data_IF_644220868557
#
_entry.id   IF_644220868557
#
_cell.length_a   1.000
_cell.length_b   1.000
_cell.length_c   1.000
_cell.angle_alpha   90.00
_cell.angle_beta   90.00
_cell.angle_gamma   90.00
#
_symmetry.space_group_name_H-M   'P 1'
#
loop_
_entity.id
_entity.type
_entity.pdbx_description
1 polymer ?
#
# COMPACT_ATOMS: atom_id res chain seq x y z
N UNK A 1 2.72 20.33 19.55
CA UNK A 1 1.60 20.53 19.33
C UNK A 1 1.90 18.30 18.65
N UNK A 2 1.67 17.14 19.26
CA UNK A 2 1.76 15.95 18.17
C UNK A 2 2.37 16.28 16.59
N UNK A 3 3.38 16.05 15.97
CA UNK A 3 3.20 16.18 14.93
C UNK A 3 1.91 15.41 14.04
N UNK A 4 1.40 15.64 12.83
CA UNK A 4 0.36 15.60 12.65
C UNK A 4 0.43 14.36 10.70
N UNK A 5 1.32 13.60 11.74
CA UNK A 5 1.56 12.27 10.64
C UNK A 5 0.49 12.58 8.84
N UNK A 6 -0.33 12.31 9.26
CA UNK A 6 -1.18 12.74 7.50
C UNK A 6 -0.88 13.65 7.00
N UNK A 7 -0.81 15.00 7.50
CA UNK A 7 -0.30 16.28 7.44
C UNK A 7 1.23 16.25 6.56
N UNK A 8 2.06 15.37 7.10
CA UNK A 8 3.67 15.53 6.65
C UNK A 8 3.63 14.74 5.42
N UNK A 9 2.37 13.70 5.63
CA UNK A 9 2.05 12.91 4.41
C UNK A 9 1.71 13.51 3.13
N UNK A 10 1.16 14.15 3.45
CA UNK A 10 0.00 15.28 2.43
C UNK A 10 1.08 16.10 2.01
N UNK A 11 2.29 17.15 2.74
CA UNK A 11 2.77 17.92 2.25
C UNK A 11 4.08 16.89 1.11
N UNK A 12 4.01 15.89 1.59
CA UNK A 12 5.33 14.84 0.81
C UNK A 12 4.79 14.53 -0.15
N UNK A 13 3.45 13.96 -0.53
CA UNK A 13 3.00 13.77 -1.79
C UNK A 13 2.59 14.79 -2.73
N UNK A 14 2.14 16.21 -1.81
CA UNK A 14 1.81 16.88 -3.14
C UNK A 14 3.78 17.17 -3.19
N UNK A 15 4.54 17.10 -2.87
CA UNK A 15 5.95 17.82 -3.39
C UNK A 15 6.36 16.93 -4.41
N UNK A 16 5.74 15.96 -4.41
CA UNK A 16 6.24 14.05 -5.57
C UNK A 16 5.11 14.49 -6.41
N UNK A 17 4.09 14.96 -6.83
CA UNK A 17 3.00 15.31 -7.35
C UNK A 17 2.25 16.74 -7.88
N UNK A 18 3.96 17.66 -8.40
CA UNK A 18 3.70 19.04 -7.80
C UNK A 18 2.75 19.51 -9.05
N UNK A 19 2.74 18.91 -10.40
CA UNK A 19 1.00 19.56 -11.10
C UNK A 19 -0.25 18.73 -10.94
N UNK A 20 0.02 17.93 -9.94
CA UNK A 20 -1.34 17.01 -9.47
C UNK A 20 -1.84 18.17 -7.84
N UNK A 21 -2.71 18.97 -8.25
CA UNK A 21 -3.47 19.45 -6.72
C UNK A 21 -4.29 18.17 -5.89
N UNK A 22 -3.87 18.45 -4.68
CA UNK A 22 -4.41 16.95 -3.59
C UNK A 22 -5.68 18.28 -2.96
N UNK A 23 -6.38 17.33 -2.16
CA UNK A 23 -6.95 17.75 -0.90
C UNK A 23 -7.17 16.55 0.01
N UNK A 24 -7.41 16.67 1.37
CA UNK A 24 -7.64 16.05 1.97
C UNK A 24 -8.99 15.82 2.64
N UNK A 25 -9.93 14.60 3.10
CA UNK A 25 -10.82 14.59 3.37
C UNK A 25 -11.65 13.86 4.00
N UNK A 26 -13.19 14.03 4.24
CA UNK A 26 -13.49 14.54 3.97
C UNK A 26 -13.63 16.35 4.99
N UNK A 27 -13.69 17.20 4.97
CA UNK A 27 -13.16 18.15 5.94
C UNK A 27 -12.31 18.43 6.52
N UNK A 28 -11.22 18.01 6.09
CA UNK A 28 -9.95 17.95 6.45
C UNK A 28 -9.71 16.81 7.55
N UNK A 29 -10.29 16.24 7.75
CA UNK A 29 -10.25 14.60 7.92
C UNK A 29 -9.11 13.79 7.48
N UNK A 30 -8.23 13.38 8.32
CA UNK A 30 -6.85 12.76 8.27
C UNK A 30 -7.56 11.27 7.86
N UNK A 31 -8.22 10.84 7.38
CA UNK A 31 -8.65 9.89 6.20
C UNK A 31 -8.28 9.30 4.78
N UNK A 32 -8.22 10.54 4.03
CA UNK A 32 -7.29 9.51 2.36
C UNK A 32 -7.37 11.27 2.01
N UNK A 33 -6.18 10.81 0.81
CA UNK A 33 -5.98 11.61 -0.01
C UNK A 33 -6.64 11.93 -1.45
N UNK A 34 -6.89 12.76 -1.78
CA UNK A 34 -7.25 12.67 -3.10
C UNK A 34 -6.88 13.76 -4.36
N UNK A 35 -7.30 14.18 -5.72
CA UNK A 35 -7.07 15.30 -6.68
C UNK A 35 -8.06 15.85 -6.39
N UNK A 36 -7.88 17.03 -6.26
CA UNK A 36 -8.51 18.24 -5.84
C UNK A 36 -9.14 18.64 -7.57
N UNK A 37 -10.31 18.97 -7.57
CA UNK A 37 -11.42 19.32 -8.69
C UNK A 37 -11.66 18.43 -9.83
N UNK A 38 -11.33 16.86 -9.49
CA UNK A 38 -11.69 15.68 -10.36
C UNK A 38 -12.40 14.56 -9.97
N UNK A 39 -13.07 14.29 -10.51
CA UNK A 39 -14.05 13.42 -10.37
C UNK A 39 -13.66 11.82 -11.39
N UNK A 40 -13.75 10.89 -10.85
CA UNK A 40 -14.28 9.64 -11.13
C UNK A 40 -15.14 9.40 -11.91
N UNK A 41 -15.46 8.96 -13.29
CA UNK A 41 -16.85 7.83 -13.61
C UNK A 41 -15.99 6.86 -14.69
N UNK A 42 -17.42 5.54 -14.93
CA UNK A 42 -16.93 4.58 -15.95
C UNK A 42 -16.84 5.20 -17.11
N UNK A 43 -16.32 5.11 -18.25
CA UNK A 43 -16.40 5.52 -19.87
C UNK A 43 -17.35 5.04 -20.43
N UNK A 44 -17.88 5.70 -21.51
CA UNK A 44 -18.82 5.68 -22.38
C UNK A 44 -20.27 6.34 -21.68
N UNK A 45 -21.50 5.27 -21.58
CA UNK A 45 -22.76 6.48 -21.06
C UNK A 45 -22.61 7.16 -19.83
N UNK A 46 -21.84 6.15 -18.27
CA UNK A 46 -22.26 6.76 -17.36
C UNK A 46 -21.14 7.85 -17.00
N UNK A 47 -19.90 8.44 -17.99
CA UNK A 47 -19.16 9.72 -18.19
C UNK A 47 -20.04 10.50 -18.48
N UNK A 48 -20.56 10.35 -19.84
CA UNK A 48 -21.87 11.58 -20.13
C UNK A 48 -23.09 11.59 -18.61
N UNK A 49 -23.28 10.40 -18.44
CA UNK A 49 -24.81 10.90 -17.36
C UNK A 49 -24.33 11.99 -16.19
N UNK A 50 -22.76 11.39 -15.72
CA UNK A 50 -22.05 12.28 -14.32
C UNK A 50 -21.50 13.64 -15.20
N UNK A 51 -21.23 13.84 -16.45
CA UNK A 51 -20.57 14.94 -17.11
C UNK A 51 -22.16 16.13 -17.07
N UNK A 52 -23.71 15.53 -17.34
CA UNK A 52 -24.69 16.55 -17.58
C UNK A 52 -25.27 16.54 -16.14
N UNK A 53 -25.31 15.59 -15.45
CA UNK A 53 -25.75 15.83 -14.12
C UNK A 53 -24.91 17.21 -13.40
N UNK A 54 -23.93 16.70 -13.15
CA UNK A 54 -22.69 17.58 -12.28
C UNK A 54 -22.83 18.99 -13.28
N UNK A 55 -22.93 19.28 -14.28
CA UNK A 55 -22.66 20.48 -14.85
C UNK A 55 -24.50 21.36 -14.83
N UNK A 56 -25.27 20.76 -14.85
CA UNK A 56 -26.91 20.81 -14.64
C UNK A 56 -26.78 21.36 -12.91
N UNK A 57 -26.46 21.02 -11.99
CA UNK A 57 -25.95 20.67 -10.92
C UNK A 57 -25.32 22.40 -10.10
N UNK A 58 -24.04 22.43 -11.17
CA UNK A 58 -23.28 23.45 -10.71
C UNK A 58 -23.95 24.96 -11.26
N UNK A 59 -24.81 24.56 -12.57
CA UNK A 59 -25.34 25.93 -13.13
C UNK A 59 -26.68 26.28 -12.10
N UNK A 60 -26.88 25.49 -11.29
CA UNK A 60 -27.96 25.79 -10.40
C UNK A 60 -27.54 25.95 -8.62
N UNK A 61 -26.48 25.75 -8.41
CA UNK A 61 -25.99 25.99 -7.34
C UNK A 61 -24.84 27.32 -6.79
N UNK A 62 -25.39 28.12 -6.23
CA UNK A 62 -24.62 29.46 -6.09
C UNK A 62 -23.28 28.68 -5.13
N UNK A 63 -21.77 29.09 -6.17
CA UNK A 63 -20.37 29.31 -5.52
C UNK A 63 -19.80 28.19 -6.39
N UNK A 64 -20.42 26.94 -7.23
CA UNK A 64 -19.93 26.09 -8.15
C UNK A 64 -20.75 26.66 -9.21
N UNK A 65 -19.14 26.62 -10.50
CA UNK A 65 -19.37 26.77 -11.92
C UNK A 65 -19.42 25.56 -12.92
N UNK A 66 -20.85 25.59 -13.54
CA UNK A 66 -21.05 24.37 -14.67
C UNK A 66 -19.47 24.42 -15.66
N UNK A 67 -19.28 25.42 -15.87
CA UNK A 67 -18.22 25.57 -17.10
C UNK A 67 -16.57 25.26 -17.04
N UNK A 68 -16.80 24.44 -15.37
CA UNK A 68 -15.74 24.00 -14.97
C UNK A 68 -15.94 22.26 -15.43
N UNK A 69 -16.66 22.13 -15.68
CA UNK A 69 -17.30 20.73 -15.62
C UNK A 69 -16.91 20.44 -17.08
N UNK A 70 -15.90 19.40 -17.27
CA UNK A 70 -15.07 18.62 -18.42
C UNK A 70 -14.08 17.29 -18.58
N UNK A 71 -14.38 16.71 -19.54
CA UNK A 71 -13.13 15.52 -19.47
C UNK A 71 -11.94 15.72 -19.54
N UNK A 72 -11.28 15.28 -18.95
CA UNK A 72 -9.74 15.67 -18.46
C UNK A 72 -8.48 14.78 -19.00
N UNK A 73 -8.89 13.64 -19.23
CA UNK A 73 -8.07 12.53 -20.02
C UNK A 73 -8.83 11.82 -21.08
N UNK A 74 -8.55 10.79 -21.90
CA UNK A 74 -8.75 10.23 -22.87
C UNK A 74 -10.31 9.73 -23.07
N UNK A 75 -10.89 9.73 -23.95
CA UNK A 75 -12.49 9.22 -24.29
C UNK A 75 -12.73 7.52 -23.39
N UNK A 76 -11.64 7.16 -23.53
CA UNK A 76 -11.52 5.38 -23.27
C UNK A 76 -9.91 5.13 -22.89
N UNK A 77 -9.49 4.03 -21.54
CA UNK A 77 -8.63 3.82 -21.66
C UNK A 77 -8.91 2.02 -21.22
N UNK A 78 -7.78 1.34 -20.56
CA UNK A 78 -8.25 -0.02 -20.45
C UNK A 78 -8.75 0.05 -18.92
N UNK A 79 -8.29 1.03 -18.30
CA UNK A 79 -9.47 1.04 -16.82
C UNK A 79 -10.64 1.04 -17.00
N UNK A 80 -11.01 1.68 -18.27
CA UNK A 80 -12.38 1.96 -18.37
C UNK A 80 -12.67 3.05 -17.62
N UNK A 81 -11.62 4.29 -17.25
CA UNK A 81 -12.62 5.50 -16.58
C UNK A 81 -11.97 6.40 -17.24
N UNK A 82 -13.14 7.68 -17.06
CA UNK A 82 -12.70 8.52 -17.51
C UNK A 82 -12.84 9.75 -16.28
N UNK A 83 -12.07 10.45 -16.34
CA UNK A 83 -11.46 11.77 -15.37
C UNK A 83 -12.35 12.59 -15.79
N UNK A 84 -13.03 13.39 -15.06
CA UNK A 84 -14.17 14.93 -15.16
C UNK A 84 -13.73 15.90 -14.35
N UNK A 85 -13.28 16.93 -14.88
CA UNK A 85 -12.52 18.14 -13.97
C UNK A 85 -13.93 18.53 -13.54
N UNK A 86 -14.01 18.89 -12.31
CA UNK A 86 -15.02 19.49 -11.66
C UNK A 86 -14.86 21.04 -11.07
N UNK A 87 -13.85 21.20 -11.13
CA UNK A 87 -13.06 22.26 -10.64
C UNK A 87 -12.27 23.06 -11.18
N UNK A 88 -11.93 24.13 -10.42
CA UNK A 88 -10.43 24.94 -11.11
C UNK A 88 -8.97 24.17 -10.24
N UNK A 89 -8.51 23.31 -10.61
CA UNK A 89 -7.16 22.88 -9.81
C UNK A 89 -6.59 24.18 -9.55
N UNK A 90 -6.74 25.28 -9.35
CA UNK A 90 -5.75 26.18 -8.78
C UNK A 90 -6.46 27.21 -7.90
N UNK A 91 -7.89 27.06 -7.78
CA UNK A 91 -8.55 27.52 -6.59
C UNK A 91 -8.00 26.77 -5.94
N UNK A 92 -7.31 27.26 -4.65
CA UNK A 92 -6.88 26.60 -3.66
C UNK A 92 -8.11 26.66 -2.16
N UNK A 93 -9.00 27.38 -2.74
CA UNK A 93 -9.92 27.28 -1.30
C UNK A 93 -9.01 28.67 -0.44
N UNK A 94 -10.07 28.79 0.40
CA UNK A 94 -9.59 29.78 1.86
C UNK A 94 -8.48 28.98 2.60
N UNK A 95 -6.99 29.45 2.25
CA UNK A 95 -5.80 29.81 2.90
C UNK A 95 -5.95 28.25 3.92
N UNK A 96 -6.41 27.04 4.26
CA UNK A 96 -6.37 25.90 4.94
C UNK A 96 -5.41 25.22 4.40
N UNK A 97 -4.30 24.34 4.88
CA UNK A 97 -3.49 23.41 4.33
C UNK A 97 -4.26 22.45 4.06
N UNK A 98 -4.32 21.86 2.60
CA UNK A 98 -5.37 20.69 2.50
C UNK A 98 -6.97 20.59 2.36
N UNK A 99 -7.42 21.98 2.27
CA UNK A 99 -8.74 22.53 2.55
C UNK A 99 -9.67 21.85 1.71
N UNK A 100 -10.82 21.67 2.06
CA UNK A 100 -11.99 21.06 1.24
C UNK A 100 -12.03 21.14 -0.20
N UNK A 101 -12.94 20.15 -0.12
CA UNK A 101 -13.04 20.28 -2.08
C UNK A 101 -14.44 20.90 -2.20
N UNK A 102 -14.95 21.83 -2.47
CA UNK A 102 -16.62 22.05 -2.80
C UNK A 102 -17.26 21.62 -3.94
N UNK A 103 -16.17 21.40 -4.82
CA UNK A 103 -16.42 21.00 -6.49
C UNK A 103 -16.75 19.58 -6.49
N UNK A 104 -15.64 18.68 -5.19
CA UNK A 104 -15.89 17.41 -5.98
C UNK A 104 -16.91 17.20 -5.01
N UNK A 105 -17.02 17.57 -3.74
CA UNK A 105 -18.26 17.37 -3.09
C UNK A 105 -19.58 17.38 -3.49
N UNK A 106 -19.83 18.80 -4.38
CA UNK A 106 -20.65 18.61 -4.92
C UNK A 106 -21.02 18.06 -6.44
N UNK A 107 -20.34 17.43 -7.15
CA UNK A 107 -20.21 16.88 -7.95
C UNK A 107 -20.71 15.27 -7.37
N UNK A 108 -20.38 15.00 -6.00
CA UNK A 108 -20.38 13.91 -5.21
C UNK A 108 -22.51 13.87 -4.96
N UNK A 109 -22.26 15.30 -4.74
CA UNK A 109 -24.15 15.21 -4.19
C UNK A 109 -25.03 15.00 -4.99
N UNK A 110 -24.87 15.83 -6.22
CA UNK A 110 -25.00 15.73 -7.74
C UNK A 110 -25.30 14.08 -8.09
N UNK A 111 -24.99 13.39 -8.11
CA UNK A 111 -25.34 12.18 -8.75
C UNK A 111 -25.94 10.55 -7.44
N UNK A 112 -25.96 11.66 -5.80
CA UNK A 112 -26.62 10.96 -5.28
C UNK A 112 -28.26 9.98 -5.59
N UNK A 113 -28.99 10.89 -6.44
CA UNK A 113 -30.35 10.53 -6.55
C UNK A 113 -30.58 10.01 -7.48
N UNK A 114 -29.38 9.71 -9.06
CA UNK A 114 -29.18 8.34 -9.71
C UNK A 114 -28.49 7.33 -9.24
N UNK A 115 -27.34 7.41 -8.77
CA UNK A 115 -26.80 6.30 -7.70
C UNK A 115 -27.88 5.49 -7.25
N UNK A 116 -28.94 6.17 -6.08
CA UNK A 116 -29.88 5.46 -5.44
C UNK A 116 -30.90 4.88 -6.16
N UNK A 117 -31.15 5.58 -7.88
CA UNK A 117 -31.86 4.94 -9.13
C UNK A 117 -31.13 4.04 -9.65
N UNK A 118 -29.95 3.65 -10.07
CA UNK A 118 -29.42 2.93 -10.57
C UNK A 118 -28.87 1.59 -9.76
N UNK A 119 -29.26 1.56 -8.18
CA UNK A 119 -28.32 0.66 -7.12
C UNK A 119 -26.94 0.64 -7.77
N UNK A 120 -25.85 1.21 -8.34
CA UNK A 120 -24.42 1.33 -8.29
C UNK A 120 -23.90 2.52 -8.41
N UNK A 121 -22.95 2.56 -7.67
CA UNK A 121 -21.81 4.28 -7.70
C UNK A 121 -21.53 4.82 -9.28
N UNK A 122 -21.89 5.94 -9.57
CA UNK A 122 -21.76 6.61 -11.03
C UNK A 122 -20.33 7.32 -11.01
N UNK A 123 -19.95 7.56 -9.51
CA UNK A 123 -19.03 9.07 -9.25
C UNK A 123 -17.94 8.55 -8.44
N UNK A 124 -16.74 8.90 -8.47
CA UNK A 124 -16.15 8.79 -7.59
C UNK A 124 -15.00 9.95 -7.27
N UNK A 125 -14.41 10.12 -6.17
CA UNK A 125 -12.46 10.77 -6.17
C UNK A 125 -11.79 9.84 -6.61
N UNK A 126 -10.39 10.77 -7.04
CA UNK A 126 -9.71 10.41 -7.51
C UNK A 126 -8.50 10.47 -6.60
N UNK A 127 -8.93 8.95 -5.80
CA UNK A 127 -7.44 8.71 -4.80
C UNK A 127 -6.53 8.80 -5.10
N UNK A 128 -5.74 9.58 -3.68
CA UNK A 128 -3.99 8.94 -3.62
C UNK A 128 -3.95 7.44 -3.05
N UNK A 129 -3.71 6.33 -3.79
CA UNK A 129 -3.22 4.97 -3.53
C UNK A 129 -1.25 5.49 -3.33
N UNK A 130 -1.21 4.63 -2.40
CA UNK A 130 0.14 4.90 -0.98
C UNK A 130 0.56 3.53 -0.66
N UNK A 131 1.91 3.02 -0.42
CA UNK A 131 2.45 2.36 0.04
C UNK A 131 2.64 2.51 1.70
N UNK A 132 3.05 3.99 1.50
CA UNK A 132 2.39 4.98 3.56
C UNK A 132 1.46 5.23 3.68
N UNK A 133 0.75 4.77 5.05
CA UNK A 133 -0.77 5.39 5.01
C UNK A 133 -0.28 5.77 6.25
N UNK A 134 -0.23 7.54 6.52
CA UNK A 134 0.40 8.13 7.55
C UNK A 134 1.78 8.31 7.73
N UNK A 135 2.48 8.63 6.88
CA UNK A 135 4.11 9.27 6.46
C UNK A 135 5.12 8.41 6.78
N UNK A 136 4.70 7.06 6.94
CA UNK A 136 5.32 5.82 7.03
C UNK A 136 4.79 4.43 6.90
N UNK A 137 5.00 3.34 6.50
CA UNK A 137 5.21 2.34 6.97
C UNK A 137 4.86 2.28 7.92
N UNK A 138 4.40 1.18 9.15
CA UNK A 138 4.26 0.96 10.83
C UNK A 138 5.31 1.70 11.48
N UNK A 139 6.45 2.29 10.44
CA UNK A 139 7.47 3.02 11.58
C UNK A 139 8.90 3.34 9.85
N UNK A 140 10.02 3.72 10.27
CA UNK A 140 11.20 4.19 9.55
C UNK A 140 12.11 2.59 9.45
N UNK A 141 12.90 2.63 8.55
CA UNK A 141 13.79 1.61 8.11
C UNK A 141 14.61 2.00 9.07
N UNK A 142 15.57 1.01 10.04
CA UNK A 142 16.59 0.68 11.37
C UNK A 142 17.36 -0.25 10.84
N UNK A 143 18.62 0.51 10.69
CA UNK A 143 19.80 -0.30 9.93
C UNK A 143 19.90 -1.66 10.95
N UNK A 144 20.15 -2.63 10.16
CA UNK A 144 20.48 -3.99 10.90
C UNK A 144 21.93 -4.10 10.69
N UNK A 145 22.52 -4.89 11.25
CA UNK A 145 24.70 -5.12 11.19
C UNK A 145 24.10 -6.34 10.25
N UNK A 146 25.02 -6.51 9.43
CA UNK A 146 25.20 -7.78 8.45
C UNK A 146 25.49 -9.17 8.99
N UNK A 147 26.11 -9.10 10.26
CA UNK A 147 26.18 -10.17 11.25
C UNK A 147 24.77 -10.52 11.84
N UNK A 148 23.83 -10.09 11.47
CA UNK A 148 22.51 -10.69 12.55
C UNK A 148 21.86 -11.54 11.40
N UNK A 149 21.23 -12.18 11.76
CA UNK A 149 19.92 -13.25 10.73
C UNK A 149 18.80 -12.54 10.58
N UNK A 150 18.91 -12.11 8.99
CA UNK A 150 17.25 -11.70 8.75
C UNK A 150 15.91 -12.46 9.13
N UNK A 151 15.03 -11.99 9.54
CA UNK A 151 14.07 -12.59 10.15
C UNK A 151 12.49 -12.12 9.75
N UNK A 152 11.95 -13.13 8.30
CA UNK A 152 11.99 -14.68 8.54
C UNK A 152 13.78 -14.81 7.90
N UNK A 153 14.04 -16.20 8.72
CA UNK A 153 15.59 -16.47 7.61
C UNK A 153 14.80 -16.89 6.49
N UNK A 154 16.43 -16.93 5.64
CA UNK A 154 15.35 -18.14 4.30
C UNK A 154 15.64 -19.47 4.62
N UNK A 155 14.21 -19.70 4.19
CA UNK A 155 14.00 -20.99 4.18
C UNK A 155 15.02 -22.24 3.57
N UNK A 156 15.20 -23.08 3.78
CA UNK A 156 15.75 -24.25 2.61
C UNK A 156 15.11 -24.75 1.49
N UNK A 157 16.01 -25.06 0.60
CA UNK A 157 14.83 -24.79 -0.68
C UNK A 157 16.00 -24.62 -2.03
N UNK A 158 16.07 -25.48 -2.51
CA UNK A 158 16.83 -24.58 -4.35
C UNK A 158 15.74 -24.32 -5.19
N UNK A 159 16.06 -23.50 -5.75
CA UNK A 159 15.48 -22.84 -7.00
C UNK A 159 15.47 -23.88 -8.30
N UNK A 160 14.07 -24.05 -8.59
CA UNK A 160 13.66 -24.53 -10.24
C UNK A 160 13.24 -24.12 -10.83
N UNK A 161 13.66 -24.06 -12.06
CA UNK A 161 12.93 -22.98 -13.07
C UNK A 161 11.94 -23.44 -13.67
N UNK A 162 11.99 -24.73 -13.19
CA UNK A 162 10.19 -25.63 -13.84
C UNK A 162 9.39 -25.73 -13.19
N UNK A 163 9.46 -25.38 -12.35
CA UNK A 163 8.63 -25.42 -10.98
C UNK A 163 8.43 -24.14 -10.11
N UNK A 164 9.21 -22.94 -10.17
CA UNK A 164 9.25 -21.68 -9.72
C UNK A 164 8.01 -20.80 -9.92
N UNK A 165 7.40 -20.60 -8.47
CA UNK A 165 6.02 -19.96 -8.17
C UNK A 165 6.25 -18.71 -8.87
N UNK A 166 5.79 -17.89 -10.10
CA UNK A 166 5.30 -16.59 -10.25
C UNK A 166 4.78 -15.54 -9.28
N UNK A 167 5.95 -14.65 -8.94
CA UNK A 167 5.54 -13.32 -8.05
C UNK A 167 5.85 -12.15 -8.39
N UNK A 168 4.52 -11.56 -8.99
CA UNK A 168 4.77 -10.53 -9.47
C UNK A 168 4.50 -9.55 -8.25
N UNK A 169 5.74 -8.56 -7.88
CA UNK A 169 5.59 -7.39 -6.83
C UNK A 169 4.98 -6.11 -7.49
N UNK A 170 4.29 -5.17 -7.02
CA UNK A 170 3.97 -3.61 -7.42
C UNK A 170 4.05 -2.83 -6.42
N UNK A 171 5.41 -2.09 -6.80
CA UNK A 171 5.86 -1.26 -5.56
C UNK A 171 7.15 0.10 -5.80
N UNK A 172 8.03 0.28 -4.81
CA UNK A 172 9.02 1.32 -5.65
C UNK A 172 9.97 0.66 -6.54
N UNK A 173 10.22 -0.18 -6.68
CA UNK A 173 11.30 -0.98 -7.18
C UNK A 173 12.98 -1.34 -6.52
N UNK A 174 13.53 -2.20 -6.82
CA UNK A 174 14.75 -2.32 -7.07
C UNK A 174 16.37 -2.11 -6.54
N UNK A 175 16.21 -1.96 -5.34
CA UNK A 175 17.97 -1.35 -4.80
C UNK A 175 18.57 -1.18 -6.26
N UNK A 176 19.90 -1.01 -6.27
CA UNK A 176 20.98 -1.33 -7.66
C UNK A 176 21.51 -2.04 -6.91
N UNK A 177 22.30 -2.55 -5.80
CA UNK A 177 22.74 -3.66 -4.91
C UNK A 177 22.15 -4.93 -4.70
N UNK A 178 20.98 -5.19 -5.01
CA UNK A 178 19.88 -5.66 -4.77
C UNK A 178 20.42 -6.76 -4.51
N UNK A 179 21.63 -7.35 -5.96
CA UNK A 179 21.56 -8.91 -6.23
C UNK A 179 23.15 -9.23 -5.45
N UNK A 180 23.38 -8.75 -4.01
CA UNK A 180 24.09 -8.57 -3.50
C UNK A 180 23.81 -9.45 -2.41
N UNK A 181 22.71 -9.42 -1.77
CA UNK A 181 21.85 -10.30 -1.26
C UNK A 181 21.44 -11.76 -1.60
N UNK A 182 22.27 -12.64 -1.11
CA UNK A 182 21.77 -14.11 -2.47
C UNK A 182 20.52 -14.31 -2.49
N UNK A 183 19.68 -14.57 -1.55
CA UNK A 183 17.81 -14.65 -1.67
C UNK A 183 17.48 -14.05 -3.20
N UNK A 184 17.92 -13.28 -3.04
CA UNK A 184 17.16 -12.37 -4.55
C UNK A 184 18.05 -12.62 -5.76
N UNK A 185 18.69 -13.79 -5.88
CA UNK A 185 19.38 -14.29 -6.98
C UNK A 185 18.47 -14.92 -8.09
N UNK A 186 17.20 -14.87 -7.64
CA UNK A 186 16.07 -15.15 -8.90
C UNK A 186 14.95 -14.27 -8.85
N UNK A 187 15.49 -12.69 -8.58
CA UNK A 187 14.53 -11.42 -8.75
C UNK A 187 15.06 -10.84 -9.97
N UNK A 188 14.02 -10.10 -10.54
CA UNK A 188 14.28 -9.11 -11.42
C UNK A 188 13.16 -8.43 -11.57
N UNK A 189 13.27 -6.85 -12.13
CA UNK A 189 12.55 -6.23 -12.31
C UNK A 189 13.17 -4.80 -12.37
N UNK A 190 12.25 -3.61 -12.32
CA UNK A 190 12.45 -2.12 -12.42
C UNK A 190 13.82 -1.77 -11.16
N UNK A 191 14.51 -1.15 -11.84
CA UNK A 191 15.42 -0.33 -10.57
C UNK A 191 14.73 0.65 -10.00
N UNK A 192 14.68 0.99 -8.58
CA UNK A 192 14.59 2.13 -8.19
C UNK A 192 15.34 3.86 -9.17
N UNK A 193 14.11 4.28 -9.05
CA UNK A 193 14.56 5.41 -10.36
C UNK A 193 15.72 6.57 -9.45
N UNK A 194 15.23 6.76 -8.25
CA UNK A 194 16.04 7.78 -7.72
C UNK A 194 16.71 7.35 -5.93
N UNK A 195 17.67 6.52 -5.77
CA UNK A 195 17.44 6.22 -4.62
C UNK A 195 18.40 7.59 -3.45
N UNK A 196 19.29 8.46 -3.68
CA UNK A 196 19.36 9.59 -3.32
C UNK A 196 19.32 10.52 -3.18
N UNK A 197 19.33 11.66 -2.54
CA UNK A 197 19.38 13.12 -3.04
C UNK A 197 21.05 13.24 -3.34
N UNK A 198 21.34 14.44 -3.35
CA UNK A 198 21.93 15.09 -4.40
C UNK A 198 23.81 14.98 -3.41
N UNK A 199 23.14 14.81 -2.19
CA UNK A 199 24.59 14.54 -0.65
C UNK A 199 24.55 13.39 -0.55
N UNK A 200 24.13 12.19 -1.30
CA UNK A 200 24.23 11.20 -0.87
C UNK A 200 23.31 10.39 -0.05
N UNK A 201 22.44 11.14 0.72
CA UNK A 201 21.58 10.33 1.52
C UNK A 201 19.97 9.56 0.67
N UNK A 202 20.22 8.40 1.49
CA UNK A 202 19.08 7.73 1.02
C UNK A 202 17.73 8.68 1.25
N UNK A 203 16.68 8.14 0.29
CA UNK A 203 15.40 9.02 0.17
C UNK A 203 14.21 8.34 1.03
N UNK A 204 13.34 8.93 1.61
CA UNK A 204 12.64 8.32 1.99
C UNK A 204 11.75 7.25 1.15
N UNK A 205 11.58 6.04 2.01
CA UNK A 205 10.75 4.87 1.57
C UNK A 205 11.33 3.99 0.32
N UNK A 206 12.43 4.49 -0.21
CA UNK A 206 13.13 3.83 -1.06
C UNK A 206 14.01 2.68 -0.65
N UNK A 207 13.83 1.81 -1.45
CA UNK A 207 13.95 0.30 -0.91
C UNK A 207 13.03 -0.72 -0.14
N UNK A 208 11.43 0.13 -0.59
CA UNK A 208 10.41 -0.31 0.07
C UNK A 208 10.38 -1.50 -1.07
N UNK A 209 10.37 -2.01 -2.44
CA UNK A 209 10.07 -2.60 -2.84
C UNK A 209 11.12 -4.35 -2.67
N UNK A 210 12.27 -3.78 -2.52
CA UNK A 210 13.66 -4.53 -2.10
C UNK A 210 13.61 -5.64 -1.09
N UNK A 211 12.65 -4.48 -0.32
CA UNK A 211 12.64 -5.35 1.50
C UNK A 211 11.62 -5.94 1.09
N UNK A 212 10.36 -6.23 0.24
CA UNK A 212 9.47 -6.79 -0.01
C UNK A 212 9.49 -8.29 -1.22
N UNK A 213 10.42 -8.01 -2.13
CA UNK A 213 11.04 -9.10 -2.55
C UNK A 213 12.42 -9.99 -1.47
N UNK A 214 12.51 -9.27 -0.91
CA UNK A 214 13.84 -10.26 -0.19
C UNK A 214 13.28 -10.88 0.96
N UNK A 215 11.84 -10.29 1.33
CA UNK A 215 10.70 -11.47 2.49
C UNK A 215 9.87 -12.55 1.41
N UNK A 216 9.71 -12.58 0.23
CA UNK A 216 9.09 -13.37 -0.33
C UNK A 216 10.24 -14.43 -0.77
N UNK A 217 11.24 -13.85 -0.97
CA UNK A 217 12.25 -14.91 -1.75
C UNK A 217 13.17 -15.69 -0.12
N UNK A 218 13.12 -14.91 0.80
CA UNK A 218 13.25 -15.85 2.42
C UNK A 218 11.91 -16.71 2.47
N UNK A 219 10.74 -16.56 2.40
CA UNK A 219 9.96 -17.53 3.14
C UNK A 219 9.39 -18.66 1.81
N UNK A 220 9.75 -18.25 0.37
CA UNK A 220 9.64 -19.34 -1.00
C UNK A 220 10.98 -19.24 -1.41
N UNK A 221 12.29 -20.13 -1.23
CA UNK A 221 13.11 -19.80 -2.28
C UNK A 221 12.91 -20.57 -3.62
N UNK A 222 12.09 -20.97 -3.80
CA UNK A 222 11.55 -21.99 -5.09
C UNK A 222 10.66 -20.56 -5.83
N UNK A 223 10.76 -19.38 -5.94
CA UNK A 223 10.10 -17.97 -6.55
C UNK A 223 11.06 -17.56 -7.89
N UNK A 224 10.24 -16.92 -8.80
CA UNK A 224 11.10 -16.20 -9.81
C UNK A 224 9.64 -14.88 -9.32
N UNK A 225 10.57 -13.74 -8.68
CA UNK A 225 10.57 -12.56 -8.70
C UNK A 225 10.54 -11.42 -9.26
N UNK A 226 9.33 -10.72 -10.14
CA UNK A 226 9.63 -9.64 -10.30
C UNK A 226 8.96 -8.11 -10.08
N UNK A 227 9.71 -7.64 -9.80
CA UNK A 227 9.26 -6.75 -9.20
C UNK A 227 9.02 -4.79 -10.39
N UNK A 228 7.86 -4.25 -10.44
CA UNK A 228 7.64 -3.07 -11.23
C UNK A 228 7.80 -1.82 -10.03
N UNK A 229 8.26 -0.78 -10.42
CA UNK A 229 8.56 0.26 -9.97
C UNK A 229 7.68 1.32 -10.72
N UNK A 230 5.71 1.04 -9.98
CA UNK A 230 4.47 1.85 -10.02
C UNK A 230 4.77 2.89 -9.10
N UNK A 231 5.28 2.48 -7.92
CA UNK A 231 5.12 3.70 -7.15
C UNK A 231 6.42 4.85 -6.59
N UNK A 232 6.96 5.35 -7.49
CA UNK A 232 8.34 5.86 -7.11
C UNK A 232 8.09 7.33 -6.79
N UNK A 233 6.99 7.90 -7.11
CA UNK A 233 6.50 9.14 -6.48
C UNK A 233 6.50 9.81 -5.03
N UNK A 234 6.96 9.54 -4.02
CA UNK A 234 6.69 9.19 -2.60
C UNK A 234 6.06 7.72 -2.63
N UNK A 235 6.04 6.92 -2.95
CA UNK A 235 5.33 6.08 -2.71
C UNK A 235 4.19 5.89 -3.24
N UNK A 236 3.53 7.00 -3.83
CA UNK A 236 2.24 7.49 -4.07
C UNK A 236 1.62 7.48 -5.68
N UNK A 237 0.77 7.08 -6.03
CA UNK A 237 -0.09 7.36 -7.15
C UNK A 237 -1.72 7.92 -7.28
N UNK A 238 -2.15 8.52 -8.38
CA UNK A 238 -3.31 8.11 -8.45
C UNK A 238 -4.30 7.44 -8.84
N UNK A 239 -5.72 6.85 -8.39
CA UNK A 239 -6.44 5.26 -8.65
C UNK A 239 -6.53 4.77 -9.89
N UNK A 240 -6.62 6.58 -10.98
CA UNK A 240 -6.72 6.27 -12.50
C UNK A 240 -5.59 5.52 -12.99
N UNK A 241 -4.66 5.79 -12.66
CA UNK A 241 -3.37 5.81 -13.56
C UNK A 241 -2.92 4.43 -12.73
N UNK A 242 -3.20 4.41 -11.43
CA UNK A 242 -3.00 2.99 -10.61
C UNK A 242 -3.84 1.62 -11.79
N UNK A 243 -4.89 1.97 -11.95
CA UNK A 243 -5.32 0.60 -12.64
C UNK A 243 -4.95 0.66 -13.82
N UNK A 244 -4.59 1.52 -14.63
CA UNK A 244 -3.40 1.70 -15.79
C UNK A 244 -2.33 0.55 -15.54
N UNK A 245 -1.52 1.35 -14.32
CA UNK A 245 0.11 0.71 -14.60
C UNK A 245 0.09 -0.55 -14.24
N UNK A 246 -1.52 -1.23 -13.14
CA UNK A 246 -1.32 -2.67 -12.96
C UNK A 246 -1.80 -3.75 -14.46
N UNK A 247 -2.42 -3.34 -15.32
CA UNK A 247 -2.64 -3.43 -16.26
C UNK A 247 -1.12 -3.63 -17.29
N UNK A 248 -0.30 -2.88 -17.40
CA UNK A 248 1.46 -2.58 -18.04
C UNK A 248 1.68 -3.50 -17.23
N UNK A 249 1.80 -4.01 -15.77
CA UNK A 249 2.26 -4.59 -15.42
C UNK A 249 2.24 -6.11 -15.42
N UNK A 250 1.36 -6.65 -15.47
CA UNK A 250 0.83 -8.21 -16.15
C UNK A 250 0.83 -8.13 -17.61
N UNK A 251 0.56 -7.42 -18.65
CA UNK A 251 1.01 -7.28 -20.22
C UNK A 251 2.54 -7.81 -20.09
N UNK A 252 3.37 -6.79 -19.29
CA UNK A 252 4.98 -6.99 -19.73
C UNK A 252 5.50 -8.64 -19.61
N UNK A 253 4.94 -9.28 -18.57
CA UNK A 253 5.22 -10.50 -17.91
C UNK A 253 4.13 -11.79 -17.84
N UNK A 254 3.07 -11.26 -18.27
CA UNK A 254 1.75 -12.45 -18.23
C UNK A 254 1.31 -11.93 -17.01
N UNK A 255 0.56 -12.82 -16.47
CA UNK A 255 -0.17 -12.80 -15.40
C UNK A 255 0.23 -13.66 -14.10
N UNK A 256 0.88 -13.22 -13.30
CA UNK A 256 1.81 -14.10 -12.30
C UNK A 256 1.13 -15.35 -11.40
N UNK A 257 1.23 -15.89 -10.90
CA UNK A 257 0.27 -16.81 -9.93
C UNK A 257 0.17 -15.96 -8.65
N UNK A 258 1.09 -15.20 -8.21
CA UNK A 258 0.74 -14.32 -7.11
C UNK A 258 0.93 -12.73 -7.31
N UNK A 259 0.02 -11.99 -7.28
CA UNK A 259 0.34 -10.53 -7.34
C UNK A 259 0.15 -10.32 -5.61
N UNK A 260 1.55 -9.52 -5.48
CA UNK A 260 1.94 -9.28 -3.75
C UNK A 260 1.21 -7.32 -4.25
N UNK A 261 1.03 -6.84 -3.67
CA UNK A 261 0.26 -4.90 -3.34
C UNK A 261 0.33 -4.75 -1.75
N UNK A 262 1.09 -4.14 -1.80
CA UNK A 262 1.53 -3.52 -0.57
C UNK A 262 1.25 -2.04 -0.66
N UNK A 263 0.36 -1.59 -1.50
CA UNK A 263 -0.32 -0.71 -1.45
C UNK A 263 -1.99 -0.30 -1.23
N UNK A 264 -2.56 1.03 -0.68
CA UNK A 264 -3.86 1.18 -1.05
C UNK A 264 -4.39 2.37 -0.68
N UNK A 265 -5.59 2.67 -0.64
CA UNK A 265 -6.20 3.66 -0.02
C UNK A 265 -7.38 3.27 0.93
N UNK A 266 -8.19 4.04 1.82
CA UNK A 266 -9.12 4.13 2.48
C UNK A 266 -9.84 4.92 1.39
N UNK A 267 -11.38 5.04 0.77
CA UNK A 267 -12.05 6.00 0.45
C UNK A 267 -13.32 6.68 0.74
N UNK A 268 -13.77 6.08 2.22
CA UNK A 268 -14.90 6.48 3.29
C UNK A 268 -16.03 5.19 2.93
N UNK A 269 -15.85 4.37 1.87
CA UNK A 269 -17.22 3.83 1.45
C UNK A 269 -16.95 2.24 1.43
N UNK A 270 -17.36 1.63 1.53
CA UNK A 270 -17.73 -0.12 1.36
C UNK A 270 -17.88 -0.54 -0.19
N UNK A 271 -17.08 0.31 -1.30
CA UNK A 271 -17.10 0.06 -2.34
C UNK A 271 -15.86 0.28 -2.64
N UNK A 272 -14.91 -0.57 -3.81
CA UNK A 272 -14.02 -0.27 -4.04
C UNK A 272 -13.22 1.19 -4.91
N UNK A 273 -12.16 1.23 -4.98
CA UNK A 273 -11.61 2.54 -5.71
C UNK A 273 -12.03 2.10 -7.31
N UNK A 274 -13.19 3.48 -7.48
CA UNK A 274 -13.32 3.04 -8.99
C UNK A 274 -12.19 2.72 -10.55
N UNK A 275 -11.32 3.65 -9.96
CA UNK A 275 -9.81 3.63 -11.27
C UNK A 275 -9.53 2.13 -11.25
N UNK A 276 -9.65 1.23 -10.04
CA UNK A 276 -8.69 -0.01 -10.30
C UNK A 276 -10.02 -1.07 -10.78
N UNK A 277 -10.97 -0.95 -10.68
CA UNK A 277 -12.30 -1.70 -10.87
C UNK A 277 -12.05 -2.49 -12.44
N UNK A 278 -11.79 -2.13 -13.08
CA UNK A 278 -11.40 -2.78 -14.36
C UNK A 278 -10.25 -3.56 -13.85
N UNK A 279 -9.54 -3.59 -13.84
CA UNK A 279 -8.16 -4.38 -13.22
C UNK A 279 -8.92 -5.08 -12.63
N UNK A 280 -9.70 -5.40 -11.88
CA UNK A 280 -10.08 -6.09 -10.65
C UNK A 280 -11.02 -7.07 -11.42
N UNK A 281 -11.71 -6.81 -12.06
CA UNK A 281 -13.09 -7.64 -13.03
C UNK A 281 -11.93 -8.37 -13.98
N UNK A 282 -10.75 -7.66 -14.68
CA UNK A 282 -10.20 -8.78 -15.40
C UNK A 282 -9.70 -9.55 -14.32
N UNK A 283 -9.01 -9.53 -13.22
CA UNK A 283 -8.11 -10.71 -12.45
C UNK A 283 -9.20 -11.76 -12.39
N UNK A 284 -10.43 -11.76 -11.73
CA UNK A 284 -11.56 -12.86 -11.81
C UNK A 284 -11.57 -13.84 -12.87
N UNK A 285 -11.12 -13.32 -13.95
CA UNK A 285 -10.81 -14.61 -15.23
C UNK A 285 -9.64 -15.30 -15.04
N UNK A 286 -8.96 -14.91 -14.10
CA UNK A 286 -7.20 -15.02 -14.06
C UNK A 286 -7.02 -16.13 -13.29
N UNK A 287 -6.08 -16.98 -13.53
CA UNK A 287 -5.48 -18.26 -12.30
C UNK A 287 -4.35 -17.03 -11.56
N UNK A 288 -4.64 -15.52 -11.26
CA UNK A 288 -3.58 -15.25 -10.03
C UNK A 288 -4.38 -14.88 -9.06
N UNK A 289 -3.44 -14.93 -7.81
CA UNK A 289 -3.92 -14.76 -6.74
C UNK A 289 -3.22 -13.24 -5.71
N UNK A 290 -4.21 -12.30 -5.52
CA UNK A 290 -4.14 -10.96 -5.10
C UNK A 290 -3.82 -11.00 -4.12
N UNK A 291 -2.90 -10.91 -3.03
CA UNK A 291 -2.05 -10.30 -2.09
C UNK A 291 -1.79 -9.03 -1.44
N UNK A 292 -2.95 -8.40 -0.64
CA UNK A 292 -2.90 -6.95 -0.35
C UNK A 292 -2.78 -6.79 0.66
N UNK A 293 -2.66 -5.90 0.88
CA UNK A 293 -2.01 -5.31 2.42
C UNK A 293 -3.10 -4.35 3.17
N UNK A 294 -3.29 -4.41 4.42
CA UNK A 294 -4.41 -3.83 4.69
C UNK A 294 -3.87 -2.32 5.59
N UNK A 295 -3.23 -2.08 5.42
CA UNK A 295 -2.72 -0.73 5.74
C UNK A 295 -3.07 -0.47 7.10
N UNK A 296 -2.10 0.74 7.58
CA UNK A 296 -1.15 1.46 8.34
C UNK A 296 -2.14 2.24 9.74
N UNK A 297 -3.28 2.55 9.79
CA UNK A 297 -4.05 3.69 10.73
C UNK A 297 -4.47 3.00 11.82
N UNK A 298 -4.32 1.68 11.98
CA UNK A 298 -5.14 1.23 13.34
C UNK A 298 -6.48 1.49 12.84
N UNK A 299 -6.98 1.09 12.28
CA UNK A 299 -8.68 1.43 11.62
C UNK A 299 -9.50 0.05 11.03
N UNK A 300 -10.67 0.29 11.55
CA UNK A 300 -11.44 -0.99 10.82
C UNK A 300 -12.45 0.04 9.49
N UNK A 301 -11.81 0.68 9.01
CA UNK A 301 -12.29 1.09 7.58
C UNK A 301 -11.86 -0.09 6.61
N UNK A 302 -12.47 0.15 5.57
CA UNK A 302 -11.94 -1.24 4.51
C UNK A 302 -10.97 -0.06 3.44
N UNK A 303 -9.53 -0.92 3.11
CA UNK A 303 -8.63 -0.36 2.63
C UNK A 303 -8.52 -1.08 1.67
N UNK A 304 -8.30 -0.34 0.25
CA UNK A 304 -8.47 -0.99 -0.78
C UNK A 304 -7.06 -1.10 -1.93
N UNK A 305 -6.70 -2.37 -2.30
CA UNK A 305 -7.81 -2.87 -3.21
C UNK A 305 -8.18 -4.79 -1.61
N UNK A 306 -7.57 -4.30 -0.58
CA UNK A 306 -6.90 -5.14 -0.20
C UNK A 306 -8.82 -5.94 0.54
N UNK A 307 -9.96 -4.92 0.85
CA UNK A 307 -11.29 -4.89 1.15
C UNK A 307 -12.08 -5.74 0.10
N UNK A 308 -11.71 -6.04 -1.01
CA UNK A 308 -12.38 -6.85 -2.21
C UNK A 308 -12.15 -8.36 -1.74
N UNK A 309 -11.60 -8.93 -0.46
CA UNK A 309 -11.06 -10.20 0.00
C UNK A 309 -12.57 -10.91 0.71
N UNK A 310 -14.02 -9.81 0.94
CA UNK A 310 -14.97 -10.12 1.39
C UNK A 310 -16.01 -9.70 0.31
N UNK A 311 -15.52 -9.59 -0.90
CA UNK A 311 -16.55 -9.36 -2.15
C UNK A 311 -17.13 -10.34 -2.46
N UNK A 312 -18.25 -11.03 -2.93
CA UNK A 312 -17.81 -12.50 -3.27
C UNK A 312 -17.75 -12.42 -4.63
N UNK A 313 -17.61 -11.71 -5.19
CA UNK A 313 -17.02 -12.18 -6.88
C UNK A 313 -15.45 -11.89 -6.61
N UNK A 314 -14.89 -11.93 -6.03
CA UNK A 314 -13.27 -11.99 -5.34
C UNK A 314 -12.59 -12.89 -4.32
N UNK A 315 -13.77 -13.44 -3.40
CA UNK A 315 -13.57 -14.34 -1.99
C UNK A 315 -12.36 -14.81 -2.19
N UNK A 316 -12.16 -15.19 -3.53
CA UNK A 316 -10.75 -16.92 -3.55
C UNK A 316 -9.95 -15.83 -4.52
N UNK A 317 -10.35 -14.46 -4.91
CA UNK A 317 -9.23 -14.33 -6.15
C UNK A 317 -8.05 -12.81 -4.98
N UNK A 318 -8.93 -12.82 -3.99
CA UNK A 318 -8.12 -11.69 -3.40
C UNK A 318 -8.00 -12.22 -1.71
N UNK A 319 -6.41 -12.06 -0.96
CA UNK A 319 -5.97 -12.39 0.45
C UNK A 319 -5.95 -11.19 1.20
N UNK A 320 -6.45 -10.51 2.04
CA UNK A 320 -6.38 -9.10 2.66
C UNK A 320 -5.42 -10.05 3.97
N UNK A 321 -4.43 -8.90 3.81
CA UNK A 321 -3.54 -9.54 5.38
C UNK A 321 -3.14 -8.07 6.01
N UNK A 322 -3.59 -8.69 7.45
CA UNK A 322 -2.77 -7.29 8.32
C UNK A 322 -1.59 -7.83 8.97
N UNK A 323 -1.29 -7.04 10.08
CA UNK A 323 0.06 -7.33 10.75
C UNK A 323 -0.03 -7.62 11.92
N UNK A 324 1.02 -8.64 12.38
CA UNK A 324 1.23 -9.04 13.66
C UNK A 324 2.56 -8.12 13.95
N UNK A 325 2.26 -8.60 15.83
CA UNK A 325 3.44 -7.44 16.41
C UNK A 325 4.42 -8.54 16.63
N UNK A 326 5.74 -8.64 16.99
CA UNK A 326 6.82 -8.96 17.02
C UNK A 326 6.67 -10.59 17.98
N UNK A 327 5.47 -10.72 18.97
CA UNK A 327 5.65 -12.07 18.98
C UNK A 327 4.47 -12.83 18.21
N UNK A 328 4.02 -12.39 17.57
CA UNK A 328 2.85 -13.00 16.98
C UNK A 328 1.66 -13.12 17.44
N UNK A 329 1.19 -13.18 18.55
CA UNK A 329 0.72 -13.25 19.91
C UNK A 329 -0.74 -12.57 19.51
N UNK A 330 -0.42 -11.21 19.13
CA UNK A 330 -1.47 -10.00 18.80
C UNK A 330 -1.17 -8.91 17.66
N UNK A 331 -2.17 -8.19 17.20
CA UNK A 331 -1.65 -7.32 16.03
C UNK A 331 -0.76 -5.80 16.70
N UNK A 332 -0.66 -5.94 15.52
CA UNK A 332 0.65 -4.97 15.39
C UNK A 332 -0.36 -3.43 16.00
N UNK A 333 0.29 -2.82 16.77
CA UNK A 333 -0.67 -1.34 17.01
C UNK A 333 -1.17 -0.57 16.40
N UNK A 334 -0.41 -0.48 14.36
CA UNK A 334 -0.37 0.41 13.26
C UNK A 334 -1.35 -0.77 12.76
N UNK A 335 -1.62 -2.11 12.77
CA UNK A 335 -2.37 -2.73 11.50
C UNK A 335 -3.98 -2.38 11.57
N UNK A 336 -4.50 -2.13 10.64
CA UNK A 336 -5.84 -1.77 10.51
C UNK A 336 -6.41 -3.74 10.54
N UNK A 337 -7.77 -3.64 10.95
CA UNK A 337 -8.22 -4.54 10.94
C UNK A 337 -9.70 -4.69 10.91
N UNK A 338 -10.88 -5.76 11.25
CA UNK A 338 -12.04 -5.84 10.94
C UNK A 338 -12.07 -7.48 10.05
N UNK A 339 -13.47 -7.21 10.02
CA UNK A 339 -13.84 -9.10 9.18
C UNK A 339 -13.58 -8.49 7.91
N UNK A 340 -13.16 -8.02 7.10
CA UNK A 340 -12.31 -7.55 6.00
C UNK A 340 -11.05 -8.05 5.68
N UNK A 341 -10.45 -8.54 6.76
CA UNK A 341 -8.78 -8.51 6.92
C UNK A 341 -9.00 -10.06 6.91
N UNK A 342 -8.59 -10.54 6.26
CA UNK A 342 -9.06 -12.46 6.22
C UNK A 342 -7.39 -13.02 7.01
N UNK A 343 -6.16 -12.83 7.04
CA UNK A 343 -5.14 -13.08 7.17
C UNK A 343 -4.27 -12.11 8.40
N UNK A 344 -3.49 -12.58 9.13
CA UNK A 344 -2.54 -11.93 10.03
C UNK A 344 -1.24 -12.80 10.19
N UNK A 345 -0.15 -12.17 9.84
CA UNK A 345 1.44 -12.26 9.56
C UNK A 345 2.15 -11.57 10.15
N UNK A 346 3.42 -12.08 10.61
CA UNK A 346 4.19 -11.12 10.83
C UNK A 346 4.75 -10.05 10.49
N UNK A 347 4.64 -8.37 10.85
CA UNK A 347 4.30 -7.53 9.97
C UNK A 347 5.20 -6.24 11.10
N UNK A 348 5.74 -7.04 12.83
CA UNK A 348 6.15 -5.54 13.22
C UNK A 348 7.85 -6.25 13.34
N UNK A 349 8.73 -5.14 13.18
CA UNK A 349 10.45 -5.31 13.10
C UNK A 349 10.63 -6.67 12.49
N UNK A 350 10.12 -6.58 10.95
CA UNK A 350 11.14 -7.66 9.99
C UNK A 350 12.47 -7.41 9.60
N UNK A 351 13.52 -7.98 9.55
CA UNK A 351 14.84 -8.20 8.71
C UNK A 351 14.60 -8.56 7.57
N UNK A 352 15.18 -7.61 6.76
CA UNK A 352 15.48 -7.98 5.50
C UNK A 352 16.22 -7.24 4.50
N UNK A 353 16.79 -7.60 3.37
CA UNK A 353 17.61 -6.47 2.29
C UNK A 353 16.82 -5.20 2.46
N UNK A 354 17.89 -3.83 2.13
CA UNK A 354 17.49 -2.51 1.61
C UNK A 354 18.60 -2.70 0.89
N UNK A 355 19.73 -1.85 0.98
CA UNK A 355 21.14 -1.16 0.69
C UNK A 355 22.35 -1.19 0.86
N UNK A 356 23.20 -0.94 0.63
CA UNK A 356 24.42 -0.84 0.81
C UNK A 356 25.10 -1.75 1.17
N UNK A 357 25.24 -2.68 0.53
CA UNK A 357 26.15 -3.93 0.03
C UNK A 357 27.22 -3.99 -0.09
N UNK A 358 27.58 -2.75 -1.07
CA UNK A 358 28.88 -2.38 -1.89
C UNK A 358 29.18 -1.33 -1.20
N UNK A 359 28.61 -0.23 -0.66
CA UNK A 359 29.12 0.89 0.08
C UNK A 359 27.66 1.42 1.09
N UNK A 360 28.20 1.47 2.18
CA UNK A 360 27.31 2.45 3.15
C UNK A 360 26.46 3.60 2.91
N UNK A 361 25.21 3.35 2.98
CA UNK A 361 24.57 4.57 2.93
C UNK A 361 23.76 5.38 3.83
N UNK A 362 23.91 6.45 3.83
CA UNK A 362 23.64 7.23 4.79
C UNK A 362 22.27 7.56 4.76
N UNK A 363 21.06 7.40 5.78
CA UNK A 363 19.53 7.81 6.09
C UNK A 363 19.89 8.75 7.19
N UNK A 364 18.92 9.65 7.07
CA UNK A 364 18.62 10.65 7.88
C UNK A 364 16.59 10.19 8.18
N UNK A 365 16.37 10.15 9.66
CA UNK A 365 15.30 10.12 9.77
C UNK A 365 14.41 11.19 10.05
N UNK A 366 13.43 10.75 9.17
CA UNK A 366 12.31 11.80 8.77
C UNK A 366 11.70 12.29 9.99
N UNK A 367 11.16 11.59 10.59
CA UNK A 367 10.19 11.75 11.84
C UNK A 367 10.55 10.97 13.24
N UNK A 368 10.07 12.17 14.13
CA UNK A 368 10.69 11.75 15.97
C UNK A 368 9.46 10.60 15.79
N UNK A 369 9.67 9.30 16.39
CA UNK A 369 9.63 8.43 17.49
C UNK A 369 8.39 9.55 18.63
N UNK A 370 7.16 8.72 18.87
CA UNK A 370 6.35 9.47 20.29
C UNK A 370 6.92 8.94 21.44
N UNK A 371 6.57 9.54 22.22
CA UNK A 371 6.47 9.27 23.57
C UNK A 371 5.49 8.47 23.95
N UNK A 372 4.55 7.88 23.63
CA UNK A 372 3.11 7.16 23.78
C UNK A 372 3.23 6.57 22.36
N UNK A 373 2.20 5.27 22.31
CA UNK A 373 1.72 4.94 21.22
C UNK A 373 0.53 5.90 20.87
N UNK A 374 0.59 6.29 19.39
CA UNK A 374 -0.33 7.12 18.69
C UNK A 374 -1.95 6.08 18.72
N UNK A 375 -1.73 4.64 19.13
CA UNK A 375 -2.85 3.73 18.79
C UNK A 375 -3.47 3.77 20.49
N UNK A 376 -2.68 3.79 21.31
CA UNK A 376 -2.83 3.56 22.66
C UNK A 376 -2.53 2.34 23.23
N UNK A 377 -1.92 1.63 22.23
CA UNK A 377 -1.50 0.34 23.53
C UNK A 377 -0.24 0.50 24.02
N UNK A 378 -0.17 0.05 25.03
CA UNK A 378 0.62 0.22 26.37
C UNK A 378 1.72 -0.69 25.97
N UNK A 379 2.32 -1.29 24.74
CA UNK A 379 3.67 -1.97 25.38
C UNK A 379 4.56 -1.65 24.50
N UNK A 380 6.26 -1.63 23.97
CA UNK A 380 7.07 -0.69 23.14
C UNK A 380 6.99 -1.12 21.97
N UNK A 381 5.85 -0.86 21.46
CA UNK A 381 5.67 -0.87 19.81
C UNK A 381 6.67 -0.18 18.90
N UNK A 382 6.55 0.10 17.64
CA UNK A 382 7.20 0.63 16.65
C UNK A 382 7.16 2.32 16.55
N UNK A 383 5.61 3.17 17.01
CA UNK A 383 5.63 4.21 17.94
C UNK A 383 6.42 4.74 18.85
N UNK A 384 7.47 3.71 19.67
CA UNK A 384 8.15 4.46 20.60
C UNK A 384 9.63 3.83 20.96
N UNK A 385 9.74 2.94 19.82
CA UNK A 385 11.44 2.28 19.94
C UNK A 385 11.58 1.37 18.25
N UNK A 386 12.73 1.65 17.77
CA UNK A 386 13.72 2.44 18.70
C UNK A 386 13.90 3.67 18.39
N UNK A 387 13.79 4.77 19.95
CA UNK A 387 13.90 5.80 20.33
C UNK A 387 14.73 6.56 18.74
N UNK A 388 13.87 8.09 18.03
CA UNK A 388 14.81 8.62 17.16
C UNK A 388 14.37 10.24 16.97
N UNK A 389 15.10 11.15 16.59
CA UNK A 389 14.70 12.23 16.31
C UNK A 389 15.19 12.51 14.92
N UNK A 390 13.55 13.04 14.24
CA UNK A 390 13.74 13.29 12.54
C UNK A 390 12.90 14.54 11.80
N UNK A 391 13.68 15.28 10.95
CA UNK A 391 13.44 15.94 9.97
C UNK A 391 12.27 17.06 10.26
N UNK A 392 11.21 16.19 10.49
CA UNK A 392 9.76 16.57 9.66
C UNK A 392 8.91 17.05 11.06
N UNK A 393 10.28 16.81 11.74
CA UNK A 393 9.11 16.57 13.57
C UNK A 393 9.25 18.11 14.31
N UNK A 394 8.17 18.66 15.07
CA UNK A 394 8.88 20.43 15.72
C UNK A 394 9.95 20.06 16.83
N UNK A 395 10.81 18.85 16.98
CA UNK A 395 11.71 19.28 17.97
C UNK A 395 12.81 19.78 18.02
N UNK A 396 13.60 20.74 18.81
CA UNK A 396 14.54 21.60 19.08
C UNK A 396 15.98 20.54 18.48
N UNK A 397 16.12 19.33 18.13
CA UNK A 397 17.26 18.40 17.92
C UNK A 397 17.31 18.66 17.08
N UNK A 398 19.26 17.89 16.67
CA UNK A 398 19.80 17.39 15.37
C UNK A 398 18.63 15.72 15.16
N UNK A 399 18.47 15.89 13.86
CA UNK A 399 17.72 14.78 13.41
C UNK A 399 18.73 13.72 13.66
N UNK A 400 18.48 12.71 13.88
CA UNK A 400 19.33 11.51 13.94
C UNK A 400 19.54 10.69 12.37
N UNK A 401 20.75 10.56 12.25
CA UNK A 401 21.52 9.83 11.22
C UNK A 401 21.72 8.56 11.50
N UNK A 402 21.97 7.51 10.47
CA UNK A 402 21.92 6.13 10.63
C UNK A 402 22.75 5.78 8.81
N UNK A 403 23.57 4.72 9.09
CA UNK A 403 24.08 3.90 7.97
C UNK A 403 23.59 2.59 7.65
N UNK A 404 22.69 2.79 6.49
CA UNK A 404 22.91 1.37 6.24
C UNK A 404 23.99 0.56 5.31
N UNK A 405 23.48 -0.69 5.23
CA UNK A 405 25.23 -1.43 5.00
C UNK A 405 24.43 -3.01 4.31
N UNK A 406 23.61 -3.17 4.69
CA UNK A 406 22.86 -4.02 3.58
C UNK A 406 21.36 -4.60 4.14
N UNK A 407 21.19 -4.40 5.35
CA UNK A 407 19.97 -4.95 6.31
C UNK A 407 19.77 -4.17 6.66
N UNK A 408 17.99 -3.93 6.67
CA UNK A 408 17.13 -2.93 7.74
C UNK A 408 15.97 -4.04 8.42
N UNK A 409 15.95 -3.18 9.49
CA UNK A 409 14.39 -3.59 10.11
C UNK A 409 13.09 -2.87 9.71
N UNK A 410 12.14 -3.44 9.49
CA UNK A 410 10.99 -2.56 9.13
C UNK A 410 9.40 -3.24 9.56
N UNK A 411 8.88 -2.26 9.77
CA UNK A 411 7.38 -2.81 10.31
C UNK A 411 6.34 -2.29 9.04
N UNK A 412 5.41 -3.49 9.23
CA UNK A 412 3.67 -2.45 7.99
C UNK A 412 3.42 -3.35 7.97
N UNK A 413 2.25 -4.19 7.35
CA UNK A 413 1.27 -4.63 6.96
C UNK A 413 1.80 -4.83 5.67
N UNK A 414 2.50 -3.84 4.85
CA UNK A 414 3.31 -4.20 3.53
C UNK A 414 4.72 -5.21 3.60
N UNK A 415 4.93 -5.26 4.86
CA UNK A 415 5.29 -6.46 5.08
C UNK A 415 5.43 -7.67 5.41
N UNK A 416 4.01 -7.83 5.88
CA UNK A 416 3.54 -9.12 6.57
C UNK A 416 2.77 -9.62 5.13
N UNK A 417 2.14 -8.73 4.02
CA UNK A 417 1.99 -9.14 2.95
C UNK A 417 2.94 -10.20 1.97
N UNK A 418 3.70 -9.62 1.62
CA UNK A 418 5.05 -10.38 1.22
C UNK A 418 5.21 -12.04 1.87
N UNK A 419 5.01 -11.93 3.43
CA UNK A 419 5.40 -12.99 3.94
C UNK A 419 4.81 -13.96 3.45
N UNK A 420 3.00 -13.52 3.73
CA UNK A 420 1.87 -14.36 3.59
C UNK A 420 1.96 -14.70 1.59
N UNK A 421 2.45 -13.95 1.05
CA UNK A 421 2.56 -14.23 -0.65
C UNK A 421 3.87 -15.46 -0.59
N UNK A 422 4.61 -15.51 0.12
CA UNK A 422 5.99 -16.68 0.04
C UNK A 422 5.43 -17.56 0.80
N UNK A 423 4.37 -17.67 2.12
CA UNK A 423 3.80 -18.70 1.99
C UNK A 423 2.71 -19.73 1.53
N UNK A 424 1.70 -18.49 0.73
CA UNK A 424 1.23 -19.19 -0.51
C UNK A 424 1.93 -20.06 -1.48
N UNK A 425 3.21 -19.30 -2.24
CA UNK A 425 4.63 -19.98 -3.09
C UNK A 425 4.65 -21.43 -2.50
N UNK A 426 5.22 -21.01 -1.30
CA UNK A 426 5.82 -22.54 -0.61
C UNK A 426 5.31 -23.53 -0.47
N UNK A 427 3.80 -23.39 0.13
CA UNK A 427 2.91 -24.22 -0.31
C UNK A 427 2.37 -25.01 -1.62
N UNK A 428 2.39 -24.01 -2.49
CA UNK A 428 2.40 -24.50 -3.91
C UNK A 428 3.58 -25.51 -4.20
N UNK A 429 4.44 -24.65 -3.82
CA UNK A 429 5.88 -26.02 -4.23
C UNK A 429 5.97 -26.80 -3.88
N UNK A 430 5.44 -27.14 -1.91
CA UNK A 430 5.25 -28.30 -1.57
C UNK A 430 4.54 -29.41 -1.74
N UNK A 431 3.25 -28.63 -2.39
CA UNK A 431 2.26 -29.69 -2.89
C UNK A 431 1.64 -30.15 -4.02
N UNK A 432 3.04 -29.18 -4.90
CA UNK A 432 2.50 -29.57 -6.15
C UNK A 432 1.47 -28.67 -6.64
N UNK A 433 0.77 -27.85 -6.10
CA UNK A 433 -0.80 -26.93 -6.40
C UNK A 433 -0.57 -25.87 -7.58
N UNK A 434 -0.87 -26.48 -8.64
CA UNK A 434 -0.21 -24.95 -9.44
C UNK A 434 -1.40 -23.80 -9.63
N UNK A 435 -2.50 -24.23 -8.74
CA UNK A 435 -3.12 -23.08 -8.69
C UNK A 435 -3.66 -22.00 -7.58
N UNK A 436 -3.08 -21.50 -7.61
CA UNK A 436 -2.57 -19.79 -6.04
C UNK A 436 -3.86 -19.94 -5.52
N UNK A 437 -4.91 -19.58 -5.91
CA UNK A 437 -6.20 -19.63 -4.97
C UNK A 437 -6.72 -21.04 -4.35
N UNK A 438 -6.35 -22.10 -5.14
CA UNK A 438 -6.43 -23.64 -4.29
C UNK A 438 -5.15 -23.55 -3.35
N UNK A 439 -3.92 -23.13 -3.40
CA UNK A 439 -3.08 -23.25 -2.43
C UNK A 439 -3.56 -22.64 -1.02
N UNK A 440 -4.06 -21.04 -1.05
CA UNK A 440 -3.96 -20.35 -0.22
C UNK A 440 -5.41 -20.59 0.57
N UNK A 441 -6.92 -21.77 0.23
CA UNK A 441 -7.59 -22.08 0.58
C UNK A 441 -6.82 -22.95 1.49
N UNK A 442 -6.17 -23.93 0.94
CA UNK A 442 -5.48 -24.97 2.02
C UNK A 442 -4.54 -24.94 2.99
N UNK A 443 -3.81 -23.53 2.58
CA UNK A 443 -2.98 -23.33 3.35
C UNK A 443 -4.14 -22.52 5.09
N UNK A 444 -5.03 -22.11 4.44
CA UNK A 444 -6.07 -21.61 5.74
C UNK A 444 -7.41 -22.61 5.76
N UNK A 445 -7.00 -23.64 5.01
CA UNK A 445 -8.27 -24.85 5.73
C UNK A 445 -7.63 -25.51 6.86
N UNK A 446 -6.01 -25.74 6.49
CA UNK A 446 -4.77 -26.46 7.38
C UNK A 446 -4.41 -25.45 8.70
N UNK A 447 -4.21 -24.38 8.79
CA UNK A 447 -4.05 -23.47 9.95
C UNK A 447 -4.24 -23.35 10.83
N UNK A 448 -3.72 -23.96 12.05
CA UNK A 448 -4.02 -24.12 13.08
C UNK A 448 -3.76 -22.73 14.15
N UNK A 449 -3.19 -21.88 13.74
CA UNK A 449 -2.22 -20.59 14.18
C UNK A 449 -3.53 -19.30 14.56
N UNK A 450 -3.59 -18.97 15.59
CA UNK A 450 -4.55 -17.58 15.68
C UNK A 450 -3.86 -16.88 16.89
N UNK A 451 -4.18 -15.32 16.14
CA UNK A 451 -4.32 -14.37 17.10
C UNK A 451 -4.80 -13.87 17.53
N UNK A 452 -4.74 -12.09 18.81
CA UNK A 452 -5.62 -11.64 19.22
C UNK A 452 -5.46 -10.24 18.43
N UNK A 453 -6.84 -9.86 17.80
CA UNK A 453 -6.83 -8.54 17.12
C UNK A 453 -7.48 -7.77 17.60
N UNK A 454 -7.45 -6.59 18.31
CA UNK A 454 -8.71 -5.68 18.94
C UNK A 454 -9.79 -6.77 19.19
N UNK A 455 -9.63 -7.91 20.11
CA UNK A 455 -10.50 -9.20 20.66
C UNK A 455 -10.92 -9.71 19.90
N UNK A 456 -11.03 -10.11 18.45
CA UNK A 456 -11.01 -10.45 17.72
C UNK A 456 -10.07 -12.20 17.67
N UNK A 457 -10.33 -13.17 17.59
CA UNK A 457 -9.28 -14.43 17.27
C UNK A 457 -9.51 -14.49 16.04
N UNK A 458 -8.32 -14.54 15.25
CA UNK A 458 -7.92 -14.16 13.73
C UNK A 458 -7.40 -15.33 13.57
N UNK A 459 -7.36 -15.40 12.06
CA UNK A 459 -6.00 -16.70 11.12
C UNK A 459 -4.82 -16.04 11.27
N UNK A 460 -3.82 -16.70 11.80
CA UNK A 460 -2.53 -15.98 12.02
C UNK A 460 -1.80 -17.16 10.96
N UNK A 461 -0.42 -16.32 9.64
CA UNK A 461 -0.05 -17.15 9.27
C UNK A 461 1.40 -16.80 9.29
N UNK A 462 2.24 -18.33 10.35
CA UNK A 462 3.61 -17.75 10.79
C UNK A 462 4.38 -18.54 9.93
N UNK A 463 5.50 -18.09 9.06
CA UNK A 463 6.91 -18.74 8.60
C UNK A 463 7.45 -19.42 9.63
N UNK A 464 7.94 -20.74 9.29
CA UNK A 464 8.55 -21.18 9.85
C UNK A 464 10.48 -21.11 10.16
N UNK A 465 10.38 -19.98 9.56
CA UNK A 465 11.99 -19.73 9.31
C UNK A 465 11.63 -17.93 10.57
N UNK A 466 10.33 -17.50 10.99
CA UNK A 466 10.51 -16.12 11.10
C UNK A 466 10.64 -16.88 13.39
N UNK A 467 11.09 -16.34 13.62
CA UNK A 467 11.56 -16.10 14.88
C UNK A 467 10.57 -15.13 16.03
N UNK A 468 9.91 -15.16 16.73
CA UNK A 468 9.14 -14.24 18.10
C UNK A 468 9.96 -13.45 18.68
N UNK A 469 10.05 -12.41 18.69
CA UNK A 469 11.25 -11.13 19.37
C UNK A 469 10.49 -11.19 20.39
N UNK A 470 10.92 -10.79 21.82
CA UNK A 470 10.07 -10.37 23.12
C UNK A 470 9.73 -8.85 23.06
N UNK A 471 8.13 -9.26 23.70
CA UNK A 471 7.61 -7.49 23.80
C UNK A 471 7.96 -7.25 25.09
N UNK A 472 8.36 -5.89 25.24
CA UNK A 472 8.56 -5.50 26.57
C UNK A 472 6.90 -4.38 26.99
N UNK A 473 6.91 -4.31 28.34
CA UNK A 473 6.25 -3.20 28.45
C UNK A 473 6.78 -1.95 27.83
N UNK A 474 6.04 -0.81 27.75
CA UNK A 474 6.65 0.62 26.94
C UNK A 474 7.08 1.63 28.14
#
# INVERSE_FOLDING_TARGET
MAPQRFHEQFDQIQRSLPDVPLAMGPDDSAEFIYERGVVLARDGEEARVVEDTVRDHFTATAGLVGDHVRRAGPRTNRSGITRIQVGDPSDRGPGIRGGGDDAVAGALRALRTAEGRTGHRLVSRNHVVSIAVNACPGDEPVPVAHTEQPNPSPAPGTYDPASAVGVLVVDTGLMHDYRSYPPLAHTDGDLQIRETDDDGVLQQYVGHGTFIAGLVAAVAPNTAVTVRGTLNDAGAILEDAFGEALFDAVEEGGWPDILSLSAGSSNGRVDGLLGVEGFMRALRGQRTLLVAAAGNNASATPFWPAAYATQPDYADAVLSVGALRGDGEYGACFSNHGGWVRVYAPGERLTSALTGFDSPVPYIYQHSTYDACRYGFGYACTCRSPRHNGVLSDGTGKPDQVMFEGYASWSGTSFATPVVAGLVAAHMTAHQETDPRAAARQLLEKNVEFAEVRGAHVPALLPATWRPVPVGPA
#
